data_IF_939255972472
#
_entry.id   IF_939255972472
#
_cell.length_a   1.000
_cell.length_b   1.000
_cell.length_c   1.000
_cell.angle_alpha   90.00
_cell.angle_beta   90.00
_cell.angle_gamma   90.00
#
_symmetry.space_group_name_H-M   'P 1'
#
loop_
_entity.id
_entity.type
_entity.pdbx_description
1 polymer ?
#
# COMPACT_ATOMS: atom_id res chain seq x y z
N UNK A 1 41.74 53.20 -59.95
CA UNK A 1 41.10 52.94 -58.73
C UNK A 1 40.49 51.31 -58.68
N UNK A 2 41.43 49.91 -57.75
CA UNK A 2 40.62 49.52 -57.16
C UNK A 2 41.30 48.84 -56.06
N UNK A 3 41.23 48.75 -55.18
CA UNK A 3 41.38 48.10 -53.69
C UNK A 3 41.17 46.38 -53.63
N UNK A 4 41.94 45.81 -53.00
CA UNK A 4 41.47 44.33 -53.19
C UNK A 4 40.99 44.27 -51.63
N UNK A 5 39.96 43.91 -51.63
CA UNK A 5 39.06 42.91 -50.24
C UNK A 5 39.50 41.86 -49.35
N UNK A 6 40.26 42.00 -47.98
CA UNK A 6 40.27 41.14 -47.20
C UNK A 6 39.15 40.49 -46.99
N UNK A 7 39.25 39.12 -47.47
CA UNK A 7 38.13 37.88 -47.13
C UNK A 7 38.62 37.30 -45.98
N UNK A 8 37.78 37.26 -44.43
CA UNK A 8 38.04 37.33 -43.17
C UNK A 8 37.78 35.38 -43.23
N UNK A 9 38.86 34.68 -42.20
CA UNK A 9 38.82 33.70 -42.17
C UNK A 9 38.15 33.87 -40.72
N UNK A 10 36.61 33.75 -40.60
CA UNK A 10 35.85 33.49 -39.01
C UNK A 10 34.96 32.65 -39.03
N UNK A 11 34.36 31.87 -39.55
CA UNK A 11 33.83 30.90 -39.63
C UNK A 11 33.82 29.32 -38.66
N UNK A 12 35.20 29.27 -38.61
CA UNK A 12 35.10 27.71 -38.17
C UNK A 12 35.38 27.77 -36.99
N UNK A 13 36.22 28.86 -36.47
CA UNK A 13 36.84 28.96 -34.81
C UNK A 13 35.36 29.17 -34.00
N UNK A 14 34.43 30.06 -34.92
CA UNK A 14 33.07 29.93 -33.55
C UNK A 14 32.61 29.16 -33.66
N UNK A 15 32.03 28.06 -33.96
CA UNK A 15 31.64 27.17 -34.35
C UNK A 15 31.81 25.82 -33.57
N UNK A 16 33.48 25.99 -33.43
CA UNK A 16 34.69 24.89 -32.17
C UNK A 16 34.02 25.73 -30.92
N UNK A 17 33.77 26.52 -30.31
CA UNK A 17 33.54 27.69 -29.39
C UNK A 17 32.64 27.22 -29.10
N UNK A 18 31.33 27.48 -30.05
CA UNK A 18 29.88 26.92 -29.16
C UNK A 18 29.83 25.75 -29.30
N UNK A 19 30.37 24.78 -29.82
CA UNK A 19 30.37 23.03 -28.96
C UNK A 19 30.99 22.76 -27.99
N UNK A 20 32.16 23.13 -27.44
CA UNK A 20 32.51 23.74 -26.69
C UNK A 20 32.13 24.06 -25.34
N UNK A 21 31.47 24.83 -25.44
CA UNK A 21 30.41 26.16 -24.56
C UNK A 21 29.58 25.40 -24.07
N UNK A 22 28.43 24.21 -25.49
CA UNK A 22 27.56 23.86 -24.89
C UNK A 22 27.70 22.11 -24.38
N UNK A 23 28.83 21.25 -24.48
CA UNK A 23 29.22 20.37 -23.95
C UNK A 23 29.72 20.71 -22.46
N UNK A 24 30.56 21.77 -22.51
CA UNK A 24 30.34 22.08 -20.72
C UNK A 24 29.04 22.40 -19.94
N UNK A 25 28.02 22.98 -20.70
CA UNK A 25 27.18 22.80 -20.02
C UNK A 25 26.09 21.59 -20.08
N UNK A 26 26.34 20.83 -20.85
CA UNK A 26 25.65 19.78 -20.65
C UNK A 26 26.35 18.61 -19.34
N UNK A 27 27.81 19.14 -19.10
CA UNK A 27 28.66 18.58 -18.23
C UNK A 27 28.43 18.80 -16.76
N UNK A 28 28.05 20.64 -16.82
CA UNK A 28 27.31 20.96 -15.28
C UNK A 28 25.98 20.74 -14.89
N UNK A 29 25.13 20.63 -16.25
CA UNK A 29 23.07 20.11 -15.77
C UNK A 29 23.66 18.20 -15.36
N UNK A 30 24.46 17.82 -15.60
CA UNK A 30 24.70 16.32 -15.27
C UNK A 30 25.21 16.39 -14.07
N UNK A 31 26.34 16.97 -13.61
CA UNK A 31 26.54 16.99 -12.67
C UNK A 31 25.85 17.51 -11.39
N UNK A 32 24.93 18.58 -11.59
CA UNK A 32 23.92 18.89 -11.13
C UNK A 32 22.28 17.77 -10.64
N UNK A 33 22.54 17.37 -11.78
CA UNK A 33 21.19 15.95 -11.70
C UNK A 33 22.17 14.92 -10.61
N UNK A 34 23.04 14.79 -10.38
CA UNK A 34 24.09 13.61 -10.08
C UNK A 34 24.11 14.32 -8.51
N UNK A 35 24.57 14.92 -8.72
CA UNK A 35 24.10 15.65 -6.99
C UNK A 35 22.67 15.75 -5.89
N UNK A 36 22.25 16.10 -7.20
CA UNK A 36 20.88 15.77 -6.50
C UNK A 36 20.29 14.46 -6.21
N UNK A 37 21.13 13.75 -7.18
CA UNK A 37 20.40 12.36 -6.97
C UNK A 37 20.65 11.29 -5.72
N UNK A 38 22.11 12.14 -5.16
CA UNK A 38 22.79 11.39 -4.15
C UNK A 38 22.38 12.07 -2.84
N UNK A 39 21.50 13.33 -2.90
CA UNK A 39 21.09 13.55 -1.38
C UNK A 39 19.82 12.84 -1.14
N UNK A 40 19.89 11.73 -0.22
CA UNK A 40 18.59 11.55 0.45
C UNK A 40 17.98 12.50 1.31
N UNK A 41 16.53 12.56 0.96
CA UNK A 41 15.88 13.81 1.61
C UNK A 41 15.73 13.53 2.99
N UNK A 42 16.60 13.96 4.07
CA UNK A 42 16.48 13.93 5.56
C UNK A 42 14.80 14.52 5.72
N UNK A 43 14.10 13.77 6.03
CA UNK A 43 12.61 13.37 6.51
C UNK A 43 12.77 13.46 8.25
N UNK A 44 13.21 15.09 8.77
CA UNK A 44 13.34 14.74 10.00
C UNK A 44 11.75 14.25 10.35
N UNK A 45 11.39 13.30 10.90
CA UNK A 45 10.01 13.28 11.50
C UNK A 45 9.21 14.57 12.23
N UNK A 46 9.04 14.95 11.84
CA UNK A 46 7.87 16.06 12.97
C UNK A 46 6.71 15.18 13.34
N UNK A 47 6.89 14.41 13.87
CA UNK A 47 5.35 14.15 14.44
C UNK A 47 5.79 14.67 15.97
N UNK A 48 4.37 14.85 16.63
CA UNK A 48 4.10 15.61 17.83
C UNK A 48 4.87 14.51 18.67
N UNK A 49 5.57 14.89 19.57
CA UNK A 49 5.72 13.97 20.62
C UNK A 49 4.15 13.77 20.97
N UNK A 50 3.13 12.93 21.18
CA UNK A 50 2.42 12.50 21.43
C UNK A 50 2.30 11.78 22.98
N UNK A 51 1.62 12.47 24.28
CA UNK A 51 2.01 11.91 25.33
C UNK A 51 1.41 10.49 25.42
N UNK A 52 2.50 9.11 24.50
CA UNK A 52 1.94 7.97 24.97
C UNK A 52 2.31 7.68 26.24
N UNK A 53 1.24 7.16 26.99
CA UNK A 53 1.78 6.46 28.35
C UNK A 53 1.97 4.85 27.64
N UNK A 54 2.96 5.02 28.04
CA UNK A 54 3.05 3.46 27.71
C UNK A 54 2.98 2.42 28.36
N UNK A 55 2.14 1.32 27.41
CA UNK A 55 1.20 0.50 27.97
C UNK A 55 1.61 -0.14 29.32
N UNK A 56 0.82 -0.46 30.17
CA UNK A 56 0.91 -1.40 31.04
C UNK A 56 0.45 -2.63 30.81
N UNK A 57 1.82 -3.01 30.79
CA UNK A 57 1.96 -4.59 30.72
C UNK A 57 1.82 -5.93 29.75
N UNK A 58 2.53 -5.58 28.71
CA UNK A 58 2.73 -5.09 27.03
C UNK A 58 2.45 -6.63 26.24
N UNK A 59 2.31 -7.95 27.35
CA UNK A 59 2.27 -9.50 26.74
C UNK A 59 0.79 -9.60 26.61
N UNK A 60 0.43 -9.58 24.79
CA UNK A 60 -0.72 -9.50 24.08
C UNK A 60 -0.44 -11.16 23.59
N UNK A 61 -1.34 -11.44 23.03
CA UNK A 61 -0.70 -12.74 22.44
C UNK A 61 -0.08 -12.73 20.99
N UNK A 62 0.50 -11.88 20.75
CA UNK A 62 1.33 -11.27 19.19
C UNK A 62 2.77 -11.84 19.89
N UNK A 63 2.80 -11.72 21.14
CA UNK A 63 4.87 -11.94 21.46
C UNK A 63 4.47 -13.28 21.90
N UNK A 64 3.13 -14.43 22.04
CA UNK A 64 3.65 -15.78 21.98
C UNK A 64 4.28 -16.10 20.54
N UNK A 65 5.50 -17.05 20.74
CA UNK A 65 5.71 -17.37 19.20
C UNK A 65 5.07 -18.81 18.97
N UNK A 66 4.22 -18.69 19.72
CA UNK A 66 3.07 -20.17 18.86
C UNK A 66 2.16 -19.49 18.13
N UNK A 67 1.74 -18.63 18.48
CA UNK A 67 0.80 -17.95 17.90
C UNK A 67 1.41 -17.75 16.54
N UNK A 68 0.66 -18.05 15.31
CA UNK A 68 1.03 -18.16 14.20
C UNK A 68 -0.48 -17.98 13.22
N UNK A 69 -0.34 -16.69 12.07
CA UNK A 69 -1.24 -16.79 10.92
C UNK A 69 -1.67 -18.03 10.16
N UNK A 70 -0.87 -19.02 10.18
CA UNK A 70 -0.83 -20.38 9.23
C UNK A 70 -2.10 -20.93 9.48
N UNK A 71 -2.76 -21.74 8.83
CA UNK A 71 -3.76 -22.89 9.20
C UNK A 71 -3.62 -24.21 9.65
N UNK A 72 -2.08 -24.76 9.99
CA UNK A 72 -1.76 -25.33 10.37
C UNK A 72 -1.70 -25.78 11.79
N UNK A 73 -1.97 -25.16 12.88
CA UNK A 73 -2.24 -24.77 14.29
C UNK A 73 -3.52 -24.52 14.53
N UNK A 74 -4.70 -25.20 15.63
CA UNK A 74 -5.53 -24.44 15.82
C UNK A 74 -4.93 -23.49 17.27
N UNK A 75 -5.77 -22.37 16.70
CA UNK A 75 -5.91 -21.33 18.15
C UNK A 75 -6.75 -21.33 19.08
N UNK A 76 -6.25 -22.04 19.94
CA UNK A 76 -6.74 -21.94 21.30
C UNK A 76 -7.40 -20.28 22.22
N UNK A 77 -8.38 -20.86 23.06
CA UNK A 77 -8.84 -19.66 23.83
C UNK A 77 -8.94 -18.36 22.99
N UNK A 78 -9.23 -18.60 21.63
CA UNK A 78 -9.22 -16.82 21.16
C UNK A 78 -9.98 -15.93 21.66
N UNK A 79 -11.25 -15.93 22.15
CA UNK A 79 -12.16 -14.95 22.74
C UNK A 79 -11.46 -14.36 24.13
N UNK A 80 -10.42 -15.41 24.74
CA UNK A 80 -10.33 -14.69 26.12
C UNK A 80 -8.68 -13.44 25.60
N UNK A 81 -7.99 -14.24 24.52
CA UNK A 81 -7.08 -13.43 24.53
C UNK A 81 -7.47 -12.11 23.78
N UNK A 82 -8.53 -12.08 22.79
CA UNK A 82 -9.26 -11.39 22.13
C UNK A 82 -9.73 -10.09 23.27
N UNK A 83 -10.65 -10.63 24.00
CA UNK A 83 -10.77 -9.73 25.18
C UNK A 83 -9.58 -9.10 25.58
N UNK A 84 -8.74 -9.78 26.14
CA UNK A 84 -7.38 -8.79 27.14
C UNK A 84 -7.05 -7.85 26.29
N UNK A 85 -6.94 -8.58 25.01
CA UNK A 85 -6.09 -7.40 24.01
C UNK A 85 -7.02 -5.96 24.17
N UNK A 86 -8.33 -6.09 23.89
CA UNK A 86 -9.26 -5.11 23.89
C UNK A 86 -9.23 -4.35 24.86
N UNK A 87 -9.10 -5.09 26.14
CA UNK A 87 -8.80 -4.70 27.61
C UNK A 87 -7.43 -3.56 27.69
N UNK A 88 -6.77 -4.24 27.22
CA UNK A 88 -5.44 -3.50 26.45
C UNK A 88 -5.36 -2.10 25.87
N UNK A 89 -6.32 -2.54 24.82
CA UNK A 89 -6.45 -1.33 23.88
C UNK A 89 -7.50 -0.26 23.46
N UNK A 90 -8.24 0.20 24.72
CA UNK A 90 -9.28 1.13 24.51
C UNK A 90 -9.67 1.79 23.51
N UNK A 91 -8.51 2.46 23.13
CA UNK A 91 -8.47 3.20 22.05
C UNK A 91 -9.54 2.55 20.68
N UNK A 92 -8.93 1.24 20.47
CA UNK A 92 -9.37 0.60 19.08
C UNK A 92 -10.76 -0.33 19.56
N UNK A 93 -10.70 -0.84 20.90
CA UNK A 93 -12.19 -1.48 21.55
C UNK A 93 -13.56 -0.42 21.53
N UNK A 94 -13.10 1.17 22.03
CA UNK A 94 -14.33 1.91 22.41
C UNK A 94 -14.82 2.01 20.59
N UNK A 95 -14.09 2.14 19.68
CA UNK A 95 -14.54 2.09 18.73
C UNK A 95 -15.53 1.44 17.67
N UNK A 96 -16.01 0.60 18.36
CA UNK A 96 -17.04 -0.26 17.27
C UNK A 96 -16.89 -2.01 17.84
N UNK A 97 -18.78 -1.58 18.21
CA UNK A 97 -19.28 -2.99 18.56
C UNK A 97 -20.07 -3.89 17.42
N UNK A 98 -19.91 -3.06 16.43
CA UNK A 98 -20.01 -3.41 15.00
C UNK A 98 -19.57 -3.06 13.97
N UNK A 99 -18.38 -2.76 14.09
CA UNK A 99 -17.21 -2.86 13.35
C UNK A 99 -17.03 -3.83 12.03
N UNK A 100 -17.07 -3.52 10.96
CA UNK A 100 -16.92 -4.77 9.94
C UNK A 100 -15.65 -3.95 8.83
N UNK A 101 -14.73 -5.40 8.68
CA UNK A 101 -14.16 -5.52 8.08
C UNK A 101 -14.23 -6.09 6.83
N UNK A 102 -14.83 -5.49 5.43
CA UNK A 102 -14.88 -6.12 4.58
C UNK A 102 -13.64 -7.05 3.71
N UNK A 103 -13.85 -7.79 3.27
CA UNK A 103 -12.71 -8.62 2.49
C UNK A 103 -12.78 -9.39 1.07
N UNK A 104 -11.80 -8.72 0.14
CA UNK A 104 -11.90 -9.25 -0.84
C UNK A 104 -10.38 -9.43 -1.44
N UNK A 105 -10.77 -10.18 -2.92
CA UNK A 105 -9.20 -10.59 -3.54
C UNK A 105 -9.69 -10.88 -5.20
N UNK A 106 -8.56 -10.74 -5.57
CA UNK A 106 -8.72 -11.41 -6.80
C UNK A 106 -7.09 -11.94 -6.66
N UNK A 107 -6.50 -13.29 -7.99
CA UNK A 107 -5.74 -13.62 -7.93
C UNK A 107 -3.92 -12.88 -8.24
N UNK A 108 -2.97 -12.79 -7.91
CA UNK A 108 -2.06 -12.18 -8.13
C UNK A 108 -1.70 -12.01 -9.57
N UNK A 109 -1.78 -12.70 -10.19
CA UNK A 109 -1.67 -12.01 -11.61
C UNK A 109 -2.68 -11.84 -12.88
N UNK A 110 -2.47 -10.92 -13.70
CA UNK A 110 -3.30 -10.02 -15.08
C UNK A 110 -4.34 -11.40 -15.23
N UNK A 111 -5.61 -11.05 -15.45
CA UNK A 111 -6.84 -11.69 -15.88
C UNK A 111 -6.24 -12.24 -17.36
N UNK A 112 -6.39 -13.70 -17.62
CA UNK A 112 -6.65 -14.43 -18.96
C UNK A 112 -6.95 -13.53 -19.74
N UNK A 113 -8.51 -12.90 -19.82
CA UNK A 113 -9.58 -12.14 -20.16
C UNK A 113 -8.88 -10.60 -20.57
N UNK A 114 -8.30 -10.30 -21.69
CA UNK A 114 -7.95 -8.33 -21.38
C UNK A 114 -8.98 -7.96 -20.88
N UNK A 115 -10.19 -8.22 -20.48
CA UNK A 115 -11.45 -6.87 -19.60
C UNK A 115 -11.64 -7.24 -18.06
N UNK A 116 -10.65 -8.65 -18.30
CA UNK A 116 -10.85 -9.33 -16.76
C UNK A 116 -10.30 -8.09 -15.65
N UNK A 117 -9.08 -7.60 -15.95
CA UNK A 117 -8.77 -6.42 -15.04
C UNK A 117 -9.33 -5.56 -14.73
N UNK A 118 -10.09 -5.20 -15.66
CA UNK A 118 -10.97 -3.33 -16.05
C UNK A 118 -12.03 -3.77 -15.02
N UNK A 119 -12.71 -4.82 -14.61
CA UNK A 119 -13.80 -5.39 -14.26
C UNK A 119 -13.37 -5.13 -12.91
N UNK A 120 -12.31 -5.91 -12.37
CA UNK A 120 -11.87 -6.24 -11.12
C UNK A 120 -11.85 -4.99 -10.55
N UNK A 121 -11.17 -3.91 -11.09
CA UNK A 121 -11.24 -3.10 -11.06
C UNK A 121 -12.57 -1.83 -10.57
N UNK A 122 -13.19 -1.43 -11.55
CA UNK A 122 -14.64 -1.27 -11.28
C UNK A 122 -15.34 -2.10 -10.15
N UNK A 123 -15.46 -3.48 -10.38
CA UNK A 123 -16.12 -4.06 -8.57
C UNK A 123 -15.36 -3.76 -7.55
N UNK A 124 -14.21 -3.69 -7.37
CA UNK A 124 -13.34 -2.77 -6.54
C UNK A 124 -13.89 -1.52 -5.89
N UNK A 125 -13.97 -0.55 -6.79
CA UNK A 125 -14.46 0.73 -6.92
C UNK A 125 -15.80 1.09 -6.15
N UNK A 126 -16.56 -0.33 -6.55
CA UNK A 126 -17.83 -0.70 -6.07
C UNK A 126 -17.75 -0.78 -4.34
N UNK A 127 -17.14 -1.80 -4.36
CA UNK A 127 -16.69 -1.95 -2.65
C UNK A 127 -16.65 -0.93 -1.62
N UNK A 128 -15.24 0.11 -2.51
CA UNK A 128 -14.71 1.02 -1.51
C UNK A 128 -15.51 2.22 -1.51
N UNK A 129 -16.22 2.62 -2.57
CA UNK A 129 -17.64 3.28 -2.63
C UNK A 129 -18.76 3.01 -1.37
N UNK A 130 -19.34 2.08 -1.19
CA UNK A 130 -19.96 1.22 -0.41
C UNK A 130 -19.25 1.51 1.52
N UNK A 131 -18.34 0.56 1.31
CA UNK A 131 -17.33 0.70 2.36
C UNK A 131 -17.56 2.25 3.11
N UNK A 132 -17.05 3.17 2.36
CA UNK A 132 -16.80 4.49 2.91
C UNK A 132 -18.30 4.83 3.50
N UNK A 133 -19.06 5.00 2.74
CA UNK A 133 -20.43 5.46 2.92
C UNK A 133 -21.08 4.89 4.51
N UNK A 134 -20.89 3.68 4.46
CA UNK A 134 -20.87 3.10 5.53
C UNK A 134 -20.33 2.92 6.89
N UNK A 135 -19.28 3.51 6.88
CA UNK A 135 -18.20 3.51 7.47
C UNK A 135 -17.39 2.12 7.73
N UNK A 136 -17.55 1.05 7.05
CA UNK A 136 -16.79 -0.23 7.02
C UNK A 136 -15.50 0.21 6.73
N UNK A 137 -14.01 -0.89 7.04
CA UNK A 137 -13.12 -1.12 6.81
C UNK A 137 -12.67 -2.16 5.32
N UNK A 138 -11.90 -1.85 4.53
CA UNK A 138 -11.82 -2.47 3.52
C UNK A 138 -10.62 -3.19 2.92
N UNK A 139 -10.32 -4.50 3.01
CA UNK A 139 -9.32 -5.26 2.93
C UNK A 139 -9.26 -5.99 1.09
N UNK A 140 -8.00 -5.62 0.62
CA UNK A 140 -8.05 -6.11 -0.80
C UNK A 140 -6.76 -7.20 -0.66
N UNK A 141 -6.66 -8.65 -0.56
CA UNK A 141 -5.91 -9.33 -1.07
C UNK A 141 -5.89 -9.76 -2.34
N UNK A 142 -4.28 -9.70 -2.91
CA UNK A 142 -3.70 -10.50 -4.05
C UNK A 142 -3.12 -11.38 -4.15
N UNK A 143 -2.74 -12.22 -2.74
CA UNK A 143 -1.36 -13.01 -2.60
C UNK A 143 -2.66 -14.28 -2.29
N UNK A 144 -1.49 -15.39 -2.21
CA UNK A 144 -1.61 -16.62 -1.67
C UNK A 144 -1.03 -17.19 -0.62
N UNK A 145 -1.76 -16.96 0.60
CA UNK A 145 -0.98 -17.20 1.83
C UNK A 145 -1.01 -18.10 2.61
N UNK A 146 -1.06 -19.30 1.64
CA UNK A 146 -1.05 -20.87 1.81
C UNK A 146 -1.11 -21.64 0.24
N UNK A 147 0.25 -22.37 0.21
CA UNK A 147 0.50 -23.10 -0.96
C UNK A 147 -0.73 -23.92 -1.40
N UNK A 148 -1.21 -24.52 -0.26
CA UNK A 148 -2.00 -25.63 -0.24
C UNK A 148 -3.35 -24.86 -0.88
N UNK A 149 -3.33 -23.95 -0.32
CA UNK A 149 -5.18 -23.32 -0.57
C UNK A 149 -5.05 -22.01 -1.48
N UNK A 150 -5.21 -22.65 -3.15
CA UNK A 150 -5.57 -21.91 -4.04
C UNK A 150 -6.75 -21.79 -4.61
N UNK A 151 -7.11 -20.98 -5.03
CA UNK A 151 -8.25 -20.75 -6.24
C UNK A 151 -9.65 -20.04 -5.12
N UNK A 152 -10.95 -20.87 -5.14
CA UNK A 152 -11.83 -20.43 -3.81
C UNK A 152 -11.38 -20.90 -2.67
N UNK A 153 -10.38 -21.57 -2.20
CA UNK A 153 -9.84 -22.02 -0.64
C UNK A 153 -8.92 -20.68 -0.55
N UNK A 154 -8.50 -20.02 -1.27
CA UNK A 154 -7.57 -18.76 -0.75
C UNK A 154 -8.17 -17.86 -0.13
N UNK A 155 -9.79 -17.97 0.19
CA UNK A 155 -9.66 -17.41 1.29
C UNK A 155 -9.97 -17.09 2.95
N UNK A 156 -9.98 -19.02 2.94
CA UNK A 156 -9.48 -19.56 4.24
C UNK A 156 -8.36 -18.53 4.97
N UNK A 157 -7.10 -19.15 4.83
CA UNK A 157 -6.19 -18.25 5.29
C UNK A 157 -6.03 -16.68 5.23
N UNK A 158 -6.50 -16.51 4.35
CA UNK A 158 -6.98 -14.48 4.26
C UNK A 158 -8.06 -14.32 5.70
N UNK A 159 -9.00 -15.10 5.54
CA UNK A 159 -9.71 -14.66 6.50
C UNK A 159 -9.02 -14.76 8.26
N UNK A 160 -8.80 -15.98 8.27
CA UNK A 160 -7.86 -16.10 9.80
C UNK A 160 -6.93 -15.24 9.90
N UNK A 161 -6.12 -14.91 8.66
CA UNK A 161 -5.02 -13.65 9.10
C UNK A 161 -5.42 -12.65 9.44
N UNK A 162 -7.08 -12.24 8.76
CA UNK A 162 -7.55 -11.03 8.92
C UNK A 162 -8.13 -10.74 10.51
N UNK A 163 -8.54 -12.10 10.71
CA UNK A 163 -9.07 -12.23 12.20
C UNK A 163 -8.40 -12.01 13.54
N UNK A 164 -6.76 -12.49 12.96
CA UNK A 164 -5.53 -12.55 13.87
C UNK A 164 -5.05 -11.15 14.17
N UNK A 165 -5.28 -10.16 12.47
CA UNK A 165 -4.78 -8.99 12.60
C UNK A 165 -5.39 -7.98 12.63
N UNK A 166 -7.04 -8.08 13.07
CA UNK A 166 -7.70 -6.63 13.55
C UNK A 166 -8.52 -7.84 14.68
N UNK A 167 -8.25 -7.45 15.37
CA UNK A 167 -8.97 -8.07 16.79
C UNK A 167 -9.86 -6.95 17.35
N UNK A 168 -9.80 -6.13 17.00
CA UNK A 168 -10.46 -4.62 17.33
C UNK A 168 -12.13 -4.75 16.01
N UNK A 169 -11.90 -6.04 15.29
CA UNK A 169 -13.08 -5.96 14.21
C UNK A 169 -14.02 -7.04 14.87
N UNK A 170 -15.10 -7.00 15.03
CA UNK A 170 -16.33 -7.80 15.26
C UNK A 170 -16.75 -8.36 13.84
N UNK A 171 -16.98 -7.91 12.70
CA UNK A 171 -17.69 -8.82 11.89
C UNK A 171 -16.65 -8.79 10.94
N UNK A 172 -16.02 -10.03 10.22
CA UNK A 172 -15.86 -10.36 8.96
C UNK A 172 -16.52 -10.93 7.95
N UNK A 173 -16.96 -9.75 7.02
CA UNK A 173 -17.78 -9.90 5.95
C UNK A 173 -16.67 -10.27 4.56
N UNK A 174 -16.45 -11.15 4.60
CA UNK A 174 -15.98 -11.73 2.84
C UNK A 174 -17.03 -11.28 1.78
N UNK A 175 -16.54 -10.95 0.46
CA UNK A 175 -16.92 -10.64 -0.71
C UNK A 175 -16.92 -11.07 -1.90
N UNK A 176 -16.99 -12.17 -2.58
CA UNK A 176 -15.96 -12.72 -4.01
C UNK A 176 -15.81 -11.39 -4.65
N UNK A 177 -14.78 -11.39 -5.31
CA UNK A 177 -14.23 -10.01 -6.57
C UNK A 177 -15.30 -9.83 -7.36
N UNK A 178 -16.52 -10.76 -7.48
CA UNK A 178 -17.64 -10.46 -8.75
C UNK A 178 -18.38 -10.31 -8.31
N UNK A 179 -18.91 -10.16 -7.37
CA UNK A 179 -20.16 -9.71 -6.52
C UNK A 179 -19.69 -8.22 -6.53
N UNK A 180 -20.86 -7.20 -6.35
CA UNK A 180 -21.19 -6.12 -6.16
C UNK A 180 -22.05 -5.64 -5.55
N UNK A 181 -22.46 -4.46 -4.75
CA UNK A 181 -23.45 -3.85 -3.92
C UNK A 181 -24.41 -2.69 -5.57
N UNK A 182 -25.18 -2.87 -5.03
CA UNK A 182 -26.32 -2.51 -6.18
C UNK A 182 -27.27 -1.65 -5.59
N UNK A 183 -27.91 -1.71 -4.21
CA UNK A 183 -28.42 -1.07 -2.97
C UNK A 183 -27.50 0.21 -2.33
N UNK A 184 -27.17 0.84 -2.61
CA UNK A 184 -26.08 2.02 -1.79
C UNK A 184 -26.40 2.40 -0.74
N UNK A 185 -27.78 1.93 0.04
CA UNK A 185 -28.22 2.74 1.05
C UNK A 185 -28.69 1.61 2.08
N UNK A 186 -29.13 0.42 1.72
CA UNK A 186 -28.95 -0.40 2.69
C UNK A 186 -27.68 -0.59 4.19
N UNK A 187 -28.18 -0.76 5.73
CA UNK A 187 -28.11 -0.71 6.54
C UNK A 187 -28.08 -2.11 7.30
#
# INVERSE_FOLDING_TARGET
MAKPILHIKSSYLSRGIILCIAALIGAILIFFALCTYTKEPSISPLLPKSNIKEPLDQNTFYDDPKTRYTMDEPITNWDEKRRKWLENNPNLASKNKNSVLVITGSQPWSCKNPKGDHMLLRFFKNKVDYCRIHGYEIFYNNAFLDPKMKSVWAKVPILRAAMLAHPEMEWIFWMDADAIFTDMEFN
#
